data_IF_723871115296
#
_entry.id   IF_723871115296
#
_cell.length_a   1.000
_cell.length_b   1.000
_cell.length_c   1.000
_cell.angle_alpha   90.00
_cell.angle_beta   90.00
_cell.angle_gamma   90.00
#
_symmetry.space_group_name_H-M   'P 1'
#
loop_
_entity.id
_entity.type
_entity.pdbx_description
1 polymer ?
#
# COMPACT_ATOMS: atom_id res chain seq x y z
N UNK A 1 -6.13 -8.35 29.30
CA UNK A 1 -4.37 -9.18 29.02
C UNK A 1 -4.47 -8.93 27.28
N UNK A 2 -3.38 -8.26 27.61
CA UNK A 2 -2.79 -7.69 25.91
C UNK A 2 -2.97 -8.86 24.90
N UNK A 3 -2.91 -9.09 23.67
CA UNK A 3 -2.67 -10.48 23.05
C UNK A 3 -0.64 -9.98 23.01
N UNK A 4 0.04 -11.15 22.98
CA UNK A 4 1.48 -11.23 23.27
C UNK A 4 2.03 -10.88 21.38
N UNK A 5 2.44 -9.93 21.21
CA UNK A 5 2.88 -9.39 20.47
C UNK A 5 4.03 -10.72 19.36
N UNK A 6 3.37 -11.43 18.43
CA UNK A 6 4.48 -11.88 17.70
C UNK A 6 5.53 -11.48 17.42
N UNK A 7 6.52 -11.86 17.82
CA UNK A 7 8.17 -11.43 17.59
C UNK A 7 8.11 -10.83 15.75
N UNK A 8 8.53 -10.38 14.86
CA UNK A 8 8.58 -10.20 13.40
C UNK A 8 9.39 -11.42 13.45
N UNK A 9 8.96 -12.41 12.28
CA UNK A 9 9.19 -13.41 11.59
C UNK A 9 10.72 -12.99 11.01
N UNK A 10 11.46 -13.34 11.62
CA UNK A 10 12.85 -14.04 10.85
C UNK A 10 12.44 -15.16 10.20
N UNK A 11 12.31 -15.30 9.13
CA UNK A 11 11.75 -16.06 8.31
C UNK A 11 13.47 -17.12 7.94
N UNK A 12 13.49 -17.78 9.11
CA UNK A 12 14.21 -19.05 8.76
C UNK A 12 14.57 -19.64 7.91
N UNK A 13 14.82 -18.79 6.58
CA UNK A 13 15.25 -20.23 5.15
C UNK A 13 15.49 -21.36 6.25
N UNK A 14 14.72 -22.22 4.89
CA UNK A 14 14.87 -23.79 5.54
C UNK A 14 16.11 -23.79 4.85
N UNK A 15 17.07 -24.84 5.72
CA UNK A 15 18.22 -25.27 5.23
C UNK A 15 17.97 -26.34 4.26
N UNK A 16 18.25 -26.38 3.28
CA UNK A 16 17.91 -27.67 2.26
C UNK A 16 19.33 -28.41 2.29
N UNK A 17 19.26 -29.45 2.46
CA UNK A 17 20.14 -30.50 2.71
C UNK A 17 20.51 -31.10 1.18
N UNK A 18 21.43 -31.66 0.33
CA UNK A 18 21.46 -32.32 -0.87
C UNK A 18 21.39 -33.45 -1.00
N UNK A 19 19.99 -33.59 -2.20
CA UNK A 19 19.17 -34.99 -1.99
C UNK A 19 19.51 -35.01 -3.09
N UNK A 20 19.97 -36.36 -3.63
CA UNK A 20 20.54 -36.95 -4.97
C UNK A 20 19.44 -38.21 -4.78
N UNK A 21 18.60 -38.15 -6.10
CA UNK A 21 18.30 -39.50 -6.82
C UNK A 21 18.39 -40.13 -7.82
N UNK A 22 18.97 -41.78 -7.86
CA UNK A 22 19.69 -42.12 -8.97
C UNK A 22 18.25 -42.71 -9.59
N UNK A 23 18.07 -43.01 -10.60
CA UNK A 23 17.18 -43.86 -11.71
C UNK A 23 18.21 -44.91 -12.75
N UNK A 24 18.16 -45.82 -12.35
CA UNK A 24 19.23 -46.53 -12.71
C UNK A 24 18.50 -48.48 -12.84
N UNK A 25 18.03 -48.95 -13.99
CA UNK A 25 17.92 -50.61 -13.72
C UNK A 25 19.16 -51.48 -12.84
N UNK A 26 20.49 -50.90 -13.21
CA UNK A 26 21.40 -51.37 -12.51
C UNK A 26 22.07 -51.38 -11.10
N UNK A 27 21.99 -52.30 -10.06
CA UNK A 27 21.89 -52.33 -8.93
C UNK A 27 23.45 -51.83 -8.83
N UNK A 28 24.33 -52.45 -10.08
CA UNK A 28 25.56 -52.38 -9.86
C UNK A 28 26.42 -51.00 -9.89
N UNK A 29 25.29 -50.56 -10.79
CA UNK A 29 25.69 -48.67 -11.42
C UNK A 29 25.06 -48.21 -9.74
N UNK A 30 24.38 -48.12 -9.15
CA UNK A 30 23.64 -48.10 -7.65
C UNK A 30 24.84 -47.93 -6.34
N UNK A 31 25.27 -48.92 -6.35
CA UNK A 31 26.42 -49.62 -5.31
C UNK A 31 27.42 -48.64 -5.82
N UNK A 32 27.99 -48.50 -6.65
CA UNK A 32 29.47 -47.46 -7.65
C UNK A 32 29.00 -46.20 -7.05
N UNK A 33 27.83 -45.49 -7.32
CA UNK A 33 27.61 -44.49 -7.12
C UNK A 33 27.33 -44.23 -5.57
N UNK A 34 26.77 -44.76 -4.64
CA UNK A 34 26.70 -44.58 -3.72
C UNK A 34 28.47 -44.95 -2.54
N UNK A 35 28.74 -45.67 -3.21
CA UNK A 35 30.34 -45.74 -2.36
C UNK A 35 30.88 -44.71 -2.87
N UNK A 36 30.91 -44.01 -4.24
CA UNK A 36 31.83 -42.55 -4.45
C UNK A 36 30.78 -41.28 -3.51
N UNK A 37 29.72 -41.77 -3.05
CA UNK A 37 29.25 -40.75 -1.99
C UNK A 37 29.41 -40.64 -0.80
N UNK A 38 29.81 -41.78 -0.48
CA UNK A 38 29.85 -42.49 0.97
C UNK A 38 30.60 -41.79 2.54
N UNK A 39 31.61 -40.55 1.64
CA UNK A 39 32.50 -39.70 2.36
C UNK A 39 31.67 -38.71 2.40
N UNK A 40 30.68 -38.12 1.65
CA UNK A 40 30.13 -36.46 1.63
C UNK A 40 29.23 -36.91 2.57
N UNK A 41 29.34 -36.68 3.80
CA UNK A 41 28.01 -36.19 5.21
C UNK A 41 27.12 -35.66 4.73
N UNK A 42 27.33 -34.62 3.68
CA UNK A 42 25.86 -33.37 3.43
C UNK A 42 25.30 -33.97 2.17
N UNK A 43 25.07 -35.56 1.45
CA UNK A 43 24.90 -35.74 0.60
C UNK A 43 23.96 -36.90 1.14
N UNK A 44 22.62 -36.81 0.89
CA UNK A 44 21.57 -37.88 0.99
C UNK A 44 21.44 -38.30 0.17
N UNK A 45 21.25 -39.79 -0.15
CA UNK A 45 21.35 -40.74 -1.67
C UNK A 45 20.26 -41.67 -1.55
N UNK A 46 19.25 -41.48 -2.87
CA UNK A 46 18.43 -42.80 -2.79
C UNK A 46 18.40 -43.03 -3.83
N UNK A 47 18.16 -44.06 -4.04
CA UNK A 47 17.63 -45.08 -5.17
C UNK A 47 16.42 -45.81 -5.69
N UNK A 48 16.52 -45.82 -6.83
CA UNK A 48 14.84 -46.20 -7.39
C UNK A 48 15.10 -47.10 -8.88
N UNK A 49 15.03 -48.26 -8.33
CA UNK A 49 15.56 -49.14 -9.94
C UNK A 49 14.19 -49.78 -10.90
N UNK A 50 13.29 -49.26 -10.89
CA UNK A 50 12.29 -49.38 -11.65
C UNK A 50 12.28 -47.85 -11.79
N UNK A 51 12.53 -47.87 -13.42
CA UNK A 51 11.93 -46.53 -14.09
C UNK A 51 10.22 -45.68 -14.16
N UNK A 52 9.57 -46.83 -13.73
CA UNK A 52 8.11 -46.58 -13.85
C UNK A 52 7.62 -46.16 -12.26
N UNK A 53 8.56 -46.34 -10.86
CA UNK A 53 8.27 -45.35 -9.84
C UNK A 53 9.05 -44.63 -9.87
N UNK A 54 9.77 -44.10 -10.88
CA UNK A 54 10.80 -42.43 -10.91
C UNK A 54 10.34 -41.61 -10.20
N UNK A 55 8.98 -40.96 -11.06
CA UNK A 55 8.50 -39.88 -10.83
C UNK A 55 7.91 -40.26 -9.31
N UNK A 56 6.82 -41.02 -9.01
CA UNK A 56 6.62 -40.95 -7.43
C UNK A 56 7.72 -40.72 -6.40
N UNK A 57 9.07 -41.88 -6.72
CA UNK A 57 9.96 -42.10 -6.12
C UNK A 57 10.70 -40.63 -5.80
N UNK A 58 10.83 -39.40 -6.95
CA UNK A 58 10.99 -37.99 -6.66
C UNK A 58 10.43 -37.36 -5.83
N UNK A 59 8.94 -37.47 -6.26
CA UNK A 59 7.91 -36.60 -5.11
C UNK A 59 8.12 -36.84 -3.43
N UNK A 60 8.47 -38.66 -3.35
CA UNK A 60 8.63 -38.93 -2.10
C UNK A 60 9.95 -38.13 -1.14
N UNK A 61 10.92 -38.48 -2.05
CA UNK A 61 12.21 -37.70 -1.14
C UNK A 61 12.67 -36.13 -1.66
N UNK A 62 12.11 -35.57 -2.57
CA UNK A 62 12.16 -34.24 -2.86
C UNK A 62 13.74 -33.90 -3.54
N UNK A 63 14.16 -34.69 -4.16
CA UNK A 63 15.63 -34.19 -4.32
C UNK A 63 16.27 -32.80 -5.07
N UNK A 64 17.68 -32.85 -4.94
CA UNK A 64 17.37 -31.69 -5.38
C UNK A 64 18.64 -31.85 -6.85
N UNK A 65 18.71 -32.92 -6.90
CA UNK A 65 19.34 -33.07 -8.56
C UNK A 65 19.27 -34.77 -8.32
N UNK A 66 18.89 -35.54 -9.84
CA UNK A 66 18.04 -36.41 -10.12
C UNK A 66 19.30 -37.19 -11.29
N UNK A 67 19.74 -38.43 -10.98
CA UNK A 67 20.96 -39.10 -11.95
C UNK A 67 20.08 -39.59 -12.92
N UNK A 68 20.17 -40.27 -14.18
CA UNK A 68 19.31 -40.68 -14.20
C UNK A 68 20.28 -41.50 -16.07
N UNK A 69 19.64 -42.90 -15.64
CA UNK A 69 20.17 -43.60 -17.29
C UNK A 69 19.48 -43.32 -18.16
N UNK A 70 19.84 -43.38 -19.82
CA UNK A 70 18.75 -43.30 -20.63
C UNK A 70 18.55 -44.89 -21.19
N UNK A 71 19.32 -45.96 -20.76
CA UNK A 71 19.32 -46.87 -21.15
C UNK A 71 18.82 -48.09 -20.35
N UNK A 72 16.99 -47.86 -20.04
CA UNK A 72 16.53 -48.95 -19.32
C UNK A 72 15.54 -49.83 -20.12
N UNK A 73 15.37 -51.29 -19.45
CA UNK A 73 13.83 -51.73 -20.06
C UNK A 73 12.98 -51.15 -19.69
N UNK A 74 11.94 -51.28 -20.29
CA UNK A 74 10.44 -51.01 -20.20
C UNK A 74 10.19 -49.40 -20.71
N UNK A 75 11.05 -48.44 -20.45
CA UNK A 75 10.67 -47.03 -20.76
C UNK A 75 12.19 -46.23 -21.38
N UNK A 76 12.18 -45.95 -22.14
CA UNK A 76 13.27 -45.44 -22.97
C UNK A 76 13.62 -43.90 -21.39
N UNK A 77 15.00 -43.80 -21.66
CA UNK A 77 15.46 -42.62 -20.69
C UNK A 77 14.97 -41.40 -21.16
N UNK A 78 15.26 -40.71 -22.74
CA UNK A 78 15.16 -39.48 -22.74
C UNK A 78 13.10 -39.04 -22.68
N UNK A 79 12.36 -40.07 -23.11
CA UNK A 79 10.40 -40.56 -22.38
C UNK A 79 10.74 -40.18 -20.74
N UNK A 80 11.56 -40.79 -20.02
CA UNK A 80 11.58 -40.12 -18.17
C UNK A 80 11.84 -38.83 -18.46
N UNK A 81 12.66 -38.29 -18.83
CA UNK A 81 13.46 -36.61 -18.77
C UNK A 81 11.66 -35.69 -19.37
N UNK A 82 11.01 -35.94 -20.67
CA UNK A 82 9.90 -35.21 -20.43
C UNK A 82 8.96 -35.62 -19.96
N UNK A 83 8.72 -36.87 -19.18
CA UNK A 83 7.53 -36.95 -17.71
C UNK A 83 8.34 -35.77 -16.33
N UNK A 84 9.53 -35.78 -16.17
CA UNK A 84 9.99 -35.04 -15.27
C UNK A 84 9.92 -33.61 -15.79
N UNK A 85 10.20 -33.14 -16.61
CA UNK A 85 9.83 -31.82 -17.35
C UNK A 85 7.66 -31.42 -17.18
N UNK A 86 7.28 -32.05 -17.71
CA UNK A 86 5.76 -32.07 -17.85
C UNK A 86 5.46 -32.07 -16.28
N UNK A 87 6.00 -32.28 -15.34
CA UNK A 87 5.40 -32.52 -13.89
C UNK A 87 5.52 -31.44 -13.43
N UNK A 88 4.53 -30.54 -12.96
CA UNK A 88 4.59 -28.92 -12.09
C UNK A 88 5.35 -29.35 -10.86
N UNK A 89 5.79 -29.66 -9.74
CA UNK A 89 6.32 -29.88 -9.01
C UNK A 89 7.98 -30.32 -9.55
N UNK A 90 8.38 -31.27 -10.39
CA UNK A 90 9.28 -31.91 -10.63
C UNK A 90 10.30 -31.04 -11.89
N UNK A 91 9.55 -30.26 -12.63
CA UNK A 91 10.22 -29.91 -14.05
C UNK A 91 11.36 -28.87 -13.29
N UNK A 92 11.57 -28.43 -12.35
CA UNK A 92 12.51 -27.20 -11.97
C UNK A 92 13.95 -27.99 -11.48
N UNK A 93 13.99 -29.57 -10.81
CA UNK A 93 14.79 -30.12 -10.67
C UNK A 93 16.11 -30.30 -11.61
N UNK A 94 17.19 -29.97 -11.43
CA UNK A 94 17.97 -30.84 -12.43
C UNK A 94 18.33 -32.40 -12.23
N UNK A 95 18.81 -32.43 -13.72
CA UNK A 95 18.30 -33.63 -14.09
C UNK A 95 19.78 -34.06 -14.98
N UNK A 96 20.84 -35.18 -14.46
CA UNK A 96 22.11 -35.32 -14.90
C UNK A 96 21.33 -36.86 -15.51
N UNK A 97 21.80 -36.70 -16.94
CA UNK A 97 22.52 -38.13 -17.45
C UNK A 97 23.34 -38.97 -17.52
N UNK A 98 23.55 -39.78 -17.02
CA UNK A 98 24.53 -41.13 -16.74
C UNK A 98 24.30 -42.30 -18.31
N UNK A 99 24.82 -42.31 -18.86
CA UNK A 99 25.26 -43.06 -19.94
C UNK A 99 26.21 -43.80 -20.71
N UNK A 100 26.23 -45.01 -21.09
CA UNK A 100 27.38 -45.24 -21.69
C UNK A 100 27.90 -44.54 -23.26
N UNK A 101 26.63 -44.26 -23.92
CA UNK A 101 26.69 -43.53 -24.98
C UNK A 101 27.19 -42.47 -24.77
N UNK A 102 28.13 -42.15 -26.33
CA UNK A 102 29.26 -40.97 -26.36
C UNK A 102 28.39 -40.15 -27.45
N UNK A 103 27.76 -40.62 -28.37
CA UNK A 103 27.82 -39.86 -29.40
C UNK A 103 26.73 -38.52 -29.13
N UNK A 104 27.39 -37.68 -30.21
CA UNK A 104 27.46 -36.40 -30.24
C UNK A 104 25.33 -36.11 -30.26
N UNK A 105 25.07 -36.74 -30.89
CA UNK A 105 23.33 -36.75 -31.57
C UNK A 105 22.51 -36.87 -29.85
N UNK A 106 22.93 -37.95 -29.14
CA UNK A 106 22.05 -38.44 -28.14
C UNK A 106 22.13 -37.09 -27.02
N UNK A 107 23.75 -36.56 -26.46
CA UNK A 107 23.53 -35.85 -25.75
C UNK A 107 23.01 -34.26 -26.73
N UNK A 108 23.06 -33.88 -27.34
CA UNK A 108 22.10 -32.77 -28.02
C UNK A 108 20.62 -33.28 -27.83
N UNK A 109 20.61 -34.53 -27.61
CA UNK A 109 18.69 -34.91 -27.98
C UNK A 109 18.14 -34.63 -26.08
N UNK A 110 18.95 -34.95 -24.98
CA UNK A 110 18.73 -35.28 -24.09
C UNK A 110 18.74 -33.58 -23.40
N UNK A 111 19.56 -32.77 -23.98
CA UNK A 111 19.74 -31.50 -23.34
C UNK A 111 18.50 -30.54 -24.33
N UNK A 112 17.74 -30.92 -25.35
CA UNK A 112 16.73 -30.60 -26.17
C UNK A 112 15.86 -30.62 -25.84
N UNK A 113 15.10 -31.94 -24.66
CA UNK A 113 14.64 -32.59 -23.94
C UNK A 113 14.56 -31.75 -22.12
N UNK A 114 15.69 -31.18 -22.00
CA UNK A 114 15.37 -30.90 -20.68
C UNK A 114 16.66 -30.91 -19.74
N UNK A 115 17.62 -32.37 -20.37
CA UNK A 115 18.69 -32.44 -19.21
C UNK A 115 19.34 -31.22 -18.76
N UNK A 116 20.30 -30.89 -17.53
CA UNK A 116 20.89 -30.51 -17.42
C UNK A 116 22.43 -30.23 -17.51
N UNK A 117 22.60 -31.33 -17.76
CA UNK A 117 23.70 -32.20 -17.81
C UNK A 117 23.97 -33.73 -18.12
N UNK A 118 25.26 -33.98 -18.61
CA UNK A 118 25.15 -35.26 -19.32
C UNK A 118 26.85 -36.02 -18.94
N UNK A 119 26.38 -36.91 -18.13
CA UNK A 119 27.90 -37.87 -17.84
C UNK A 119 27.77 -38.89 -18.30
N UNK A 120 29.45 -39.36 -18.72
CA UNK A 120 29.29 -41.06 -18.99
C UNK A 120 29.66 -41.87 -17.82
N UNK A 121 28.89 -43.22 -18.44
CA UNK A 121 29.03 -43.81 -16.82
C UNK A 121 30.26 -44.53 -17.21
N UNK A 122 30.93 -44.83 -16.14
CA UNK A 122 30.74 -44.30 -14.25
C UNK A 122 32.08 -43.40 -14.48
N UNK A 123 31.67 -42.28 -13.83
CA UNK A 123 32.07 -40.85 -14.26
C UNK A 123 33.26 -41.17 -13.26
N UNK A 124 34.21 -40.08 -13.23
CA UNK A 124 35.20 -40.05 -12.17
C UNK A 124 34.69 -39.82 -10.66
N UNK A 125 34.91 -40.27 -9.80
CA UNK A 125 34.15 -39.88 -8.30
C UNK A 125 34.35 -38.36 -8.19
N UNK A 126 35.51 -37.35 -8.53
CA UNK A 126 35.69 -35.95 -8.12
C UNK A 126 34.60 -34.87 -9.20
N UNK A 127 34.54 -35.64 -10.46
CA UNK A 127 33.47 -35.01 -11.19
C UNK A 127 32.09 -35.17 -11.05
N UNK A 128 31.55 -36.67 -10.64
CA UNK A 128 30.38 -37.07 -10.37
C UNK A 128 29.99 -35.75 -8.55
N UNK A 129 30.84 -35.44 -8.05
CA UNK A 129 30.53 -34.86 -6.58
C UNK A 129 30.74 -33.01 -6.90
N UNK A 130 31.16 -32.74 -8.01
CA UNK A 130 31.41 -31.82 -8.66
C UNK A 130 29.67 -30.74 -9.32
N UNK A 131 29.82 -32.31 -10.11
CA UNK A 131 28.29 -31.39 -10.67
C UNK A 131 26.84 -32.06 -10.11
N UNK A 132 26.83 -32.93 -9.04
CA UNK A 132 25.94 -33.07 -7.89
C UNK A 132 26.13 -31.43 -7.02
N UNK A 133 26.76 -31.15 -6.53
CA UNK A 133 27.25 -29.85 -5.79
C UNK A 133 26.66 -28.86 -6.47
N UNK A 134 27.19 -28.51 -8.04
CA UNK A 134 26.67 -27.38 -8.67
C UNK A 134 25.99 -27.26 -9.00
N UNK A 135 24.57 -28.43 -9.45
CA UNK A 135 23.65 -28.15 -9.59
C UNK A 135 22.78 -28.13 -9.06
N UNK A 136 22.75 -28.63 -7.41
CA UNK A 136 22.12 -28.95 -6.08
C UNK A 136 22.04 -27.45 -5.55
N UNK A 137 23.55 -26.51 -5.44
CA UNK A 137 23.52 -25.52 -5.34
C UNK A 137 22.69 -24.50 -6.11
N UNK A 138 22.62 -24.77 -7.72
CA UNK A 138 21.77 -23.57 -7.93
C UNK A 138 20.26 -23.96 -7.57
N UNK A 139 19.53 -25.06 -7.16
CA UNK A 139 18.09 -25.56 -7.67
C UNK A 139 17.60 -24.64 -5.79
N UNK A 140 18.73 -25.30 -4.54
CA UNK A 140 18.67 -24.71 -3.67
C UNK A 140 18.50 -23.39 -3.76
N UNK A 141 19.54 -22.69 -4.14
CA UNK A 141 18.73 -21.21 -4.37
C UNK A 141 17.59 -20.52 -5.11
N UNK A 142 17.38 -21.55 -5.77
CA UNK A 142 15.75 -21.52 -6.31
C UNK A 142 15.10 -21.64 -5.25
N UNK A 143 14.86 -22.45 -4.51
CA UNK A 143 14.19 -22.67 -3.75
C UNK A 143 13.86 -22.01 -2.55
N UNK A 144 15.07 -21.76 -2.13
CA UNK A 144 15.17 -20.26 -0.87
C UNK A 144 14.37 -18.88 -1.62
N UNK A 145 14.89 -18.70 -2.74
CA UNK A 145 14.57 -17.58 -3.17
C UNK A 145 13.18 -17.52 -3.15
N UNK A 146 12.39 -18.61 -3.57
CA UNK A 146 10.91 -18.37 -3.90
C UNK A 146 10.43 -18.29 -2.32
N UNK A 147 11.11 -19.31 -1.31
CA UNK A 147 10.37 -19.15 0.19
C UNK A 147 10.66 -17.65 0.67
N UNK A 148 11.45 -17.45 0.00
CA UNK A 148 11.45 -15.51 0.56
C UNK A 148 10.73 -15.04 0.52
N UNK A 149 10.56 -14.70 -1.13
CA UNK A 149 9.23 -13.95 -1.92
C UNK A 149 7.78 -14.36 -1.11
N UNK A 150 8.15 -15.58 -1.39
CA UNK A 150 6.42 -15.45 -0.35
C UNK A 150 6.34 -15.55 0.72
N UNK A 151 7.39 -15.25 1.82
CA UNK A 151 7.33 -14.76 2.77
C UNK A 151 7.49 -13.48 3.00
N UNK A 152 7.83 -12.89 1.69
CA UNK A 152 7.43 -10.82 1.86
C UNK A 152 6.15 -10.67 1.13
N UNK A 153 5.78 -11.67 0.30
CA UNK A 153 4.59 -11.32 -0.38
C UNK A 153 3.55 -11.40 1.15
N UNK A 154 3.46 -12.16 1.81
CA UNK A 154 2.48 -12.82 2.77
C UNK A 154 2.68 -11.74 3.96
N UNK A 155 3.67 -11.30 4.15
CA UNK A 155 4.17 -10.02 5.43
C UNK A 155 3.18 -8.56 5.23
N UNK A 156 3.72 -8.21 3.22
CA UNK A 156 3.34 -7.13 2.51
C UNK A 156 2.05 -7.15 2.22
N UNK A 157 1.24 -8.03 2.69
CA UNK A 157 -0.18 -8.32 2.68
C UNK A 157 -0.51 -8.25 4.06
N UNK A 158 -0.37 -8.88 5.17
CA UNK A 158 -0.47 -8.37 6.36
C UNK A 158 -0.47 -7.07 7.13
N UNK A 159 0.32 -6.27 6.66
CA UNK A 159 0.70 -4.87 6.50
C UNK A 159 -0.27 -3.95 5.84
N UNK A 160 -0.71 -4.49 4.38
CA UNK A 160 -1.63 -3.71 4.21
C UNK A 160 -3.17 -3.59 4.70
N UNK A 161 -3.45 -5.22 4.86
CA UNK A 161 -4.38 -4.99 5.77
C UNK A 161 -4.45 -3.99 7.18
N UNK A 162 -3.13 -4.61 8.13
CA UNK A 162 -3.52 -3.35 9.02
C UNK A 162 -3.53 -1.90 8.57
N UNK A 163 -2.89 -1.45 7.56
CA UNK A 163 -2.65 -0.23 7.27
C UNK A 163 -4.52 0.38 6.70
N UNK A 164 -4.80 -0.78 6.70
CA UNK A 164 -6.50 -0.78 5.64
C UNK A 164 -7.58 -0.29 6.61
N UNK A 165 -7.22 -1.16 8.00
CA UNK A 165 -8.27 -1.55 9.50
C UNK A 165 -7.67 0.11 9.92
N UNK A 166 -6.39 0.43 10.23
CA UNK A 166 -6.57 1.88 10.75
C UNK A 166 -6.73 3.28 9.83
N UNK A 167 -6.65 3.09 8.37
CA UNK A 167 -7.99 3.95 7.43
C UNK A 167 -9.13 4.34 7.84
N UNK A 168 -9.67 2.45 8.02
CA UNK A 168 -11.26 2.49 8.44
C UNK A 168 -11.85 3.14 9.59
N UNK A 169 -10.51 3.40 10.50
CA UNK A 169 -10.71 3.84 11.88
C UNK A 169 -10.82 5.43 11.70
N UNK A 170 -10.26 5.93 10.99
CA UNK A 170 -9.89 7.57 10.81
C UNK A 170 -11.29 8.35 10.34
N UNK A 171 -11.34 7.25 9.11
CA UNK A 171 -12.67 7.85 8.22
C UNK A 171 -14.22 7.60 9.32
N UNK A 172 -14.12 6.47 10.34
CA UNK A 172 -15.16 6.59 11.36
C UNK A 172 -14.97 7.87 12.09
N UNK A 173 -13.96 8.27 12.82
CA UNK A 173 -13.67 9.26 13.32
C UNK A 173 -14.52 10.77 12.66
N UNK A 174 -14.45 10.96 10.99
CA UNK A 174 -15.03 12.11 10.56
C UNK A 174 -16.73 12.13 11.19
N UNK A 175 -17.05 13.20 10.97
CA UNK A 175 -18.36 13.65 11.66
C UNK A 175 -19.29 13.34 10.55
N UNK A 176 -20.40 12.60 11.03
CA UNK A 176 -21.86 12.59 10.23
C UNK A 176 -22.58 13.72 9.48
N UNK A 177 -22.89 13.60 8.22
CA UNK A 177 -23.12 14.43 7.35
C UNK A 177 -25.01 14.96 8.22
N UNK A 178 -25.13 16.13 8.41
CA UNK A 178 -26.08 16.38 8.62
C UNK A 178 -27.09 16.77 7.75
N UNK A 179 -28.23 16.82 7.29
CA UNK A 179 -29.06 16.26 6.48
C UNK A 179 -30.37 17.36 6.51
N UNK A 180 -31.07 17.56 7.97
CA UNK A 180 -31.84 18.21 7.65
C UNK A 180 -31.56 20.16 8.75
N UNK A 181 -32.62 20.93 8.90
CA UNK A 181 -32.61 22.07 10.10
C UNK A 181 -31.69 23.16 8.86
N UNK A 182 -31.04 24.41 9.80
CA UNK A 182 -31.28 25.37 9.24
C UNK A 182 -29.60 25.40 8.09
N UNK A 183 -28.99 24.94 8.76
CA UNK A 183 -27.33 24.14 8.48
C UNK A 183 -27.25 22.60 8.03
N UNK A 184 -27.19 22.71 6.94
CA UNK A 184 -26.77 21.21 6.38
C UNK A 184 -25.68 20.70 6.04
N UNK A 185 -24.72 19.85 6.20
CA UNK A 185 -23.54 19.06 5.71
C UNK A 185 -22.98 18.35 4.70
N UNK A 186 -22.44 18.36 3.76
CA UNK A 186 -21.77 16.83 2.99
C UNK A 186 -20.77 17.26 2.95
N UNK A 187 -19.98 15.82 2.58
CA UNK A 187 -18.40 15.87 2.58
C UNK A 187 -17.71 14.54 1.92
N UNK A 188 -16.79 14.90 0.97
CA UNK A 188 -16.33 13.74 0.09
C UNK A 188 -14.44 13.52 1.06
N UNK A 189 -14.24 12.72 0.94
CA UNK A 189 -12.68 12.10 1.69
C UNK A 189 -12.25 11.22 0.72
N UNK A 190 -11.16 10.95 0.32
CA UNK A 190 -10.48 10.17 -0.86
C UNK A 190 -9.19 10.50 -0.47
N UNK A 191 -8.16 9.25 0.31
CA UNK A 191 -6.76 9.35 0.28
C UNK A 191 -6.33 9.08 -0.60
N UNK A 192 -5.04 10.00 -1.20
CA UNK A 192 -4.14 9.60 -1.74
C UNK A 192 -3.14 8.08 -1.77
N UNK A 193 -3.15 8.15 -0.49
CA UNK A 193 -2.75 6.65 -0.07
C UNK A 193 -3.66 5.74 0.81
N UNK A 194 -3.11 5.00 1.65
CA UNK A 194 -3.99 4.28 2.50
C UNK A 194 -4.09 4.86 3.76
N UNK A 195 -3.58 5.42 4.14
CA UNK A 195 -4.26 6.89 5.44
C UNK A 195 -3.05 8.46 4.81
N UNK A 196 -4.20 8.78 4.66
CA UNK A 196 -4.16 10.59 4.22
C UNK A 196 -3.81 11.35 5.52
N UNK A 197 -3.48 12.73 5.32
CA UNK A 197 -2.97 13.90 6.50
C UNK A 197 -4.36 14.73 6.51
N UNK A 198 -5.04 14.27 5.95
CA UNK A 198 -6.47 15.44 5.94
C UNK A 198 -7.30 15.05 7.11
N UNK A 199 -7.71 16.02 7.59
CA UNK A 199 -9.10 15.92 8.49
C UNK A 199 -10.09 16.99 8.49
N UNK A 200 -11.20 16.94 8.59
CA UNK A 200 -12.28 17.51 8.97
C UNK A 200 -13.28 17.81 10.29
N UNK A 201 -13.86 18.69 10.40
CA UNK A 201 -15.08 18.63 11.18
C UNK A 201 -15.94 19.48 11.47
N UNK A 202 -17.29 18.82 12.23
CA UNK A 202 -18.11 20.83 12.47
C UNK A 202 -19.12 19.90 13.74
N UNK A 203 -19.26 21.26 14.58
CA UNK A 203 -20.03 21.27 15.46
C UNK A 203 -20.27 22.00 16.31
N UNK A 204 -21.93 22.30 17.03
CA UNK A 204 -22.39 23.31 17.87
C UNK A 204 -21.11 23.49 18.93
N UNK A 205 -20.43 24.62 19.11
CA UNK A 205 -19.86 25.31 20.55
C UNK A 205 -20.75 25.12 21.39
N UNK A 206 -21.89 26.14 21.03
CA UNK A 206 -22.61 26.38 21.99
C UNK A 206 -24.36 26.64 20.90
N UNK A 207 -25.53 26.81 22.37
CA UNK A 207 -26.59 27.38 21.38
C UNK A 207 -26.89 28.46 19.70
N UNK A 208 -25.96 29.13 19.86
CA UNK A 208 -25.85 29.77 18.20
C UNK A 208 -24.42 30.11 17.87
N UNK A 209 -23.67 29.09 17.71
CA UNK A 209 -22.37 29.23 17.56
C UNK A 209 -21.69 27.92 16.84
N UNK A 210 -21.51 27.69 15.19
CA UNK A 210 -21.23 26.14 14.34
C UNK A 210 -20.22 26.52 14.46
N UNK A 211 -19.46 25.58 14.73
CA UNK A 211 -17.72 25.14 14.34
C UNK A 211 -17.42 24.41 12.88
N UNK A 212 -16.88 24.66 11.89
CA UNK A 212 -16.51 24.26 10.88
C UNK A 212 -14.98 24.24 10.53
N UNK A 213 -14.44 23.32 10.57
CA UNK A 213 -12.68 23.35 9.86
C UNK A 213 -12.19 22.23 9.42
N UNK A 214 -11.61 22.18 8.03
CA UNK A 214 -10.35 21.51 7.61
C UNK A 214 -9.27 21.66 8.05
N UNK A 215 -8.37 20.78 7.66
CA UNK A 215 -6.93 20.45 8.59
C UNK A 215 -6.36 19.50 7.24
N UNK A 216 -4.98 19.84 6.80
CA UNK A 216 -4.21 19.06 6.26
C UNK A 216 -2.38 18.96 6.88
N UNK A 217 -2.24 17.76 7.05
CA UNK A 217 -1.27 17.82 7.21
C UNK A 217 0.15 17.70 6.38
N UNK A 218 1.05 18.35 6.49
CA UNK A 218 2.03 18.27 5.51
C UNK A 218 2.84 16.70 5.03
N UNK A 219 2.68 15.95 4.17
CA UNK A 219 3.03 14.68 3.95
C UNK A 219 1.59 13.51 4.00
N UNK A 220 2.55 12.34 4.10
CA UNK A 220 1.10 11.24 4.04
C UNK A 220 2.10 10.08 4.85
N UNK A 221 0.81 9.36 5.49
CA UNK A 221 0.83 8.17 5.95
C UNK A 221 0.44 8.18 7.33
N UNK A 222 1.18 6.99 8.42
CA UNK A 222 0.86 6.89 9.73
C UNK A 222 0.99 8.10 10.46
N UNK A 223 2.18 8.73 10.15
CA UNK A 223 2.72 9.96 11.19
C UNK A 223 1.30 11.36 10.86
N UNK A 224 1.52 11.87 9.62
CA UNK A 224 0.57 12.64 9.49
C UNK A 224 -0.97 12.36 9.60
N UNK A 225 -1.38 10.92 9.37
CA UNK A 225 -2.98 10.65 10.08
C UNK A 225 -3.00 10.78 11.81
N UNK A 226 -2.05 10.13 12.19
CA UNK A 226 -2.49 10.24 13.99
C UNK A 226 -2.29 12.12 14.14
N UNK A 227 -1.26 12.65 13.52
CA UNK A 227 -1.50 13.97 14.06
C UNK A 227 -2.50 14.82 13.61
N UNK A 228 -3.32 14.61 12.53
CA UNK A 228 -4.44 15.06 12.32
C UNK A 228 -5.90 14.69 13.09
N UNK A 229 -5.47 13.59 13.22
CA UNK A 229 -6.63 12.71 14.45
C UNK A 229 -6.55 13.35 15.72
N UNK A 230 -5.07 13.68 16.02
CA UNK A 230 -5.33 14.23 17.46
C UNK A 230 -5.39 15.89 17.46
N UNK A 231 -5.18 16.76 16.43
CA UNK A 231 -6.05 17.94 15.70
C UNK A 231 -7.60 18.02 16.39
N UNK A 232 -8.00 16.95 15.55
CA UNK A 232 -9.06 16.66 15.38
C UNK A 232 -9.96 16.57 16.72
N UNK A 233 -8.95 15.98 17.40
CA UNK A 233 -9.90 15.66 18.63
C UNK A 233 -9.73 16.66 19.67
N UNK A 234 -8.48 17.60 20.00
CA UNK A 234 -8.39 18.92 20.81
C UNK A 234 -9.53 20.03 20.17
N UNK A 235 -10.07 19.78 18.51
CA UNK A 235 -10.83 20.93 18.42
C UNK A 235 -12.55 20.46 18.91
N UNK A 236 -12.39 19.17 18.70
CA UNK A 236 -13.62 18.68 18.85
C UNK A 236 -14.41 18.34 20.52
N UNK A 237 -13.12 18.07 21.13
CA UNK A 237 -13.12 18.43 22.36
C UNK A 237 -13.16 19.60 23.54
N UNK A 238 -12.85 20.72 22.39
CA UNK A 238 -12.99 21.99 23.25
C UNK A 238 -11.71 21.95 23.82
N UNK A 239 -10.49 21.52 23.93
CA UNK A 239 -9.64 21.08 24.88
C UNK A 239 -8.55 21.58 24.87
N UNK A 240 -8.29 23.10 23.92
CA UNK A 240 -7.39 23.89 24.44
C UNK A 240 -7.13 24.94 25.52
N UNK A 241 -6.10 24.99 25.98
CA UNK A 241 -6.33 25.96 27.57
C UNK A 241 -6.57 27.47 27.63
N UNK A 242 -7.72 28.05 27.72
CA UNK A 242 -7.88 29.37 27.77
C UNK A 242 -8.59 29.91 26.82
N UNK A 243 -8.71 28.86 25.63
CA UNK A 243 -9.13 29.10 24.22
C UNK A 243 -10.74 29.26 24.02
N UNK A 244 -11.45 30.71 23.69
CA UNK A 244 -12.37 30.76 23.34
C UNK A 244 -12.35 30.52 21.70
N UNK A 245 -13.43 28.76 21.80
CA UNK A 245 -13.44 28.45 20.40
C UNK A 245 -14.23 29.44 19.62
N UNK A 246 -15.09 30.62 20.03
CA UNK A 246 -15.97 30.82 19.17
C UNK A 246 -15.23 32.27 18.24
N UNK A 247 -13.55 32.47 18.74
CA UNK A 247 -12.66 33.24 17.88
C UNK A 247 -11.51 32.53 17.67
N UNK A 248 -11.62 32.57 16.06
CA UNK A 248 -10.68 31.96 14.70
C UNK A 248 -9.18 32.07 15.38
N UNK A 249 -9.04 32.86 15.59
CA UNK A 249 -7.43 33.86 15.30
C UNK A 249 -6.91 33.53 17.21
N UNK A 250 -7.63 32.96 18.02
CA UNK A 250 -7.34 32.74 19.31
C UNK A 250 -7.27 30.98 19.19
N UNK A 251 -8.06 30.32 18.38
CA UNK A 251 -8.17 28.85 18.26
C UNK A 251 -6.55 28.57 17.32
N UNK A 252 -6.41 29.23 16.30
CA UNK A 252 -5.32 28.92 15.52
C UNK A 252 -3.85 29.22 16.52
N UNK A 253 -3.96 30.24 17.24
CA UNK A 253 -2.81 30.57 18.50
C UNK A 253 -2.68 29.32 18.96
N UNK A 254 -3.66 28.87 19.82
CA UNK A 254 -3.40 27.77 21.02
C UNK A 254 -3.32 26.70 20.23
N UNK A 255 -3.81 26.37 18.77
CA UNK A 255 -3.42 25.17 18.24
C UNK A 255 -2.12 24.83 17.91
N UNK A 256 -1.21 26.34 17.36
CA UNK A 256 -0.22 26.69 17.35
C UNK A 256 1.25 26.44 17.92
N UNK A 257 0.76 26.89 19.51
CA UNK A 257 0.92 26.52 21.03
C UNK A 257 1.36 24.81 21.04
N UNK A 258 -0.15 24.56 20.69
CA UNK A 258 -0.07 22.97 21.12
C UNK A 258 0.80 22.16 20.14
N UNK A 259 1.14 22.15 18.89
CA UNK A 259 1.20 21.10 17.82
C UNK A 259 2.56 21.96 17.18
N UNK A 260 3.69 22.31 18.15
CA UNK A 260 4.82 22.87 17.37
C UNK A 260 5.60 21.45 16.95
N UNK A 261 6.04 21.90 15.65
CA UNK A 261 6.68 20.81 14.99
C UNK A 261 8.15 19.85 15.34
N UNK A 262 8.76 20.79 16.18
CA UNK A 262 9.68 20.03 16.60
C UNK A 262 9.16 19.28 17.89
N UNK A 263 8.15 19.35 18.04
CA UNK A 263 7.59 18.12 19.38
C UNK A 263 6.64 16.95 18.51
N UNK A 264 6.41 17.34 17.13
CA UNK A 264 6.11 16.36 16.00
C UNK A 264 6.66 15.51 15.19
N UNK A 265 8.16 14.98 14.70
CA UNK A 265 8.79 15.02 13.70
C UNK A 265 8.62 15.86 12.55
N UNK A 266 9.13 16.93 13.20
CA UNK A 266 8.96 17.74 11.53
C UNK A 266 7.74 18.16 10.91
N UNK A 267 6.26 17.67 12.08
CA UNK A 267 5.41 17.86 10.73
C UNK A 267 4.57 19.07 11.43
N UNK A 268 4.08 19.64 10.30
CA UNK A 268 3.32 20.84 10.58
C UNK A 268 2.11 20.88 9.45
N UNK A 269 1.03 21.44 9.74
CA UNK A 269 -0.21 21.23 9.05
C UNK A 269 -1.13 22.63 8.70
N UNK A 270 -1.55 22.54 7.73
CA UNK A 270 -2.82 23.64 7.12
C UNK A 270 -4.06 23.76 7.78
N UNK A 271 -4.84 24.94 8.08
CA UNK A 271 -5.96 25.05 8.95
C UNK A 271 -6.75 26.19 8.31
N UNK A 272 -8.30 25.63 7.69
CA UNK A 272 -8.94 26.39 7.75
C UNK A 272 -9.92 26.16 9.05
N UNK A 273 -10.52 27.40 9.84
CA UNK A 273 -11.57 27.14 11.04
C UNK A 273 -12.23 28.23 10.78
N UNK A 274 -13.32 28.17 10.93
CA UNK A 274 -14.73 29.15 10.68
C UNK A 274 -16.13 28.76 11.39
N UNK A 275 -16.56 29.57 12.74
CA UNK A 275 -17.54 29.73 13.25
C UNK A 275 -18.73 30.65 12.55
N UNK A 276 -19.65 29.96 12.09
CA UNK A 276 -20.84 30.57 11.90
C UNK A 276 -22.11 30.98 13.44
N UNK A 277 -22.19 32.48 13.45
CA UNK A 277 -23.07 32.65 14.61
C UNK A 277 -24.92 32.68 13.61
N UNK A 278 -25.57 32.08 14.41
CA UNK A 278 -27.32 32.12 13.58
C UNK A 278 -27.79 32.67 13.68
N UNK A 279 -27.31 33.38 15.03
CA UNK A 279 -28.58 35.08 15.46
C UNK A 279 -27.96 36.25 14.29
N UNK A 280 -26.72 36.11 14.18
CA UNK A 280 -26.29 37.46 13.50
C UNK A 280 -26.32 37.29 12.08
N UNK A 281 -26.00 36.03 11.55
CA UNK A 281 -25.48 35.60 10.24
C UNK A 281 -24.38 35.52 9.95
N UNK A 282 -23.64 35.60 10.62
CA UNK A 282 -21.87 36.15 10.48
C UNK A 282 -20.90 34.71 10.49
N UNK A 283 -20.39 34.37 9.42
CA UNK A 283 -19.48 33.44 9.70
C UNK A 283 -17.64 34.29 9.99
N UNK A 284 -17.43 34.23 11.06
CA UNK A 284 -15.82 34.47 11.39
C UNK A 284 -14.65 33.58 11.16
N UNK A 285 -13.41 33.58 10.73
CA UNK A 285 -12.97 32.39 10.35
C UNK A 285 -11.52 32.94 10.41
N UNK A 286 -10.80 32.10 9.98
CA UNK A 286 -9.20 31.84 10.16
C UNK A 286 -8.90 31.04 9.34
N UNK A 287 -7.77 31.43 8.42
CA UNK A 287 -6.55 30.03 7.71
C UNK A 287 -5.15 30.00 8.24
N UNK A 288 -4.72 29.59 8.85
CA UNK A 288 -2.85 29.27 8.94
C UNK A 288 -2.84 28.06 7.71
N UNK A 289 -2.04 28.89 6.58
CA UNK A 289 -1.71 28.23 5.85
C UNK A 289 -2.79 27.68 4.69
N UNK A 290 -3.90 27.68 5.09
CA UNK A 290 -4.70 26.86 4.27
C UNK A 290 -5.66 27.41 3.17
N UNK A 291 -5.88 26.68 2.37
CA UNK A 291 -6.44 27.38 0.65
C UNK A 291 -7.78 28.06 1.33
N UNK A 292 -8.22 29.12 0.64
CA UNK A 292 -9.36 30.16 0.57
C UNK A 292 -11.01 28.91 0.84
N UNK A 293 -11.40 29.10 2.00
CA UNK A 293 -12.82 28.60 1.53
C UNK A 293 -13.82 29.28 0.88
N UNK A 294 -14.85 28.69 -0.27
CA UNK A 294 -15.58 29.66 -1.00
C UNK A 294 -17.08 30.03 -0.63
N UNK A 295 -17.24 30.87 -0.37
CA UNK A 295 -18.18 31.31 0.02
C UNK A 295 -19.40 31.66 -1.17
N UNK A 296 -20.82 30.61 -1.59
CA UNK A 296 -21.31 31.03 -2.85
C UNK A 296 -23.09 31.07 -2.58
N UNK A 297 -23.08 32.71 -2.38
CA UNK A 297 -24.43 32.86 -2.30
C UNK A 297 -25.81 32.23 -3.75
N UNK A 298 -26.85 32.06 -3.15
CA UNK A 298 -28.57 31.90 -3.67
C UNK A 298 -28.26 32.96 -5.55
N UNK A 299 -27.49 33.92 -4.77
CA UNK A 299 -27.51 35.25 -6.18
C UNK A 299 -25.96 34.67 -7.05
N UNK A 300 -25.27 33.52 -6.81
CA UNK A 300 -24.18 33.43 -7.88
C UNK A 300 -22.97 34.18 -7.40
N UNK A 301 -23.17 35.09 -6.21
CA UNK A 301 -22.39 35.82 -6.05
C UNK A 301 -21.11 35.10 -4.95
N UNK A 302 -19.77 34.74 -5.45
CA UNK A 302 -18.19 34.22 -4.53
C UNK A 302 -17.49 35.13 -3.97
N UNK A 303 -17.19 34.59 -2.71
CA UNK A 303 -16.57 35.21 -1.72
C UNK A 303 -15.43 34.15 -1.49
N UNK A 304 -13.96 34.27 -1.81
CA UNK A 304 -12.86 33.66 -1.04
C UNK A 304 -12.93 34.09 0.35
N UNK A 305 -12.58 33.01 1.46
CA UNK A 305 -12.14 33.48 2.36
C UNK A 305 -11.14 33.10 3.26
N UNK A 306 -10.03 34.00 3.26
CA UNK A 306 -8.57 33.52 3.82
C UNK A 306 -8.13 34.66 4.57
N UNK A 307 -7.33 34.38 5.27
CA UNK A 307 -6.65 35.20 6.19
C UNK A 307 -5.22 34.81 5.78
N UNK A 308 -3.95 35.95 6.03
CA UNK A 308 -2.48 36.22 5.47
C UNK A 308 -1.74 35.58 6.89
N UNK A 309 -2.28 34.18 7.14
CA UNK A 309 -1.81 33.71 8.58
C UNK A 309 -0.46 32.42 7.96
N UNK A 310 0.56 32.19 8.59
CA UNK A 310 0.98 30.90 8.03
C UNK A 310 0.56 29.81 8.67
N UNK A 311 0.92 28.56 8.52
CA UNK A 311 0.85 27.30 8.64
C UNK A 311 1.01 27.04 10.75
N UNK A 312 0.41 26.10 11.10
CA UNK A 312 0.01 25.59 12.57
C UNK A 312 1.69 24.73 12.54
N UNK A 313 1.82 24.94 13.75
CA UNK A 313 3.85 24.86 14.47
C UNK A 313 5.27 25.39 13.77
N UNK A 314 4.71 26.27 13.09
CA UNK A 314 6.01 26.94 12.45
C UNK A 314 6.60 27.52 13.80
N UNK A 315 6.16 28.37 14.07
CA UNK A 315 6.76 29.46 15.16
C UNK A 315 6.16 29.64 16.66
N UNK A 316 6.96 29.22 17.67
CA UNK A 316 5.72 29.52 18.80
C UNK A 316 5.80 30.78 18.97
N UNK A 317 4.59 31.30 19.68
CA UNK A 317 4.22 32.72 19.99
C UNK A 317 3.40 33.39 19.13
N UNK A 318 3.20 32.67 17.82
CA UNK A 318 2.58 33.10 16.41
C UNK A 318 1.51 33.68 16.76
N UNK A 319 1.12 35.09 16.24
CA UNK A 319 -0.40 35.62 16.11
C UNK A 319 -1.09 35.36 14.97
N UNK A 320 -2.31 35.05 15.41
CA UNK A 320 -3.59 34.94 14.05
C UNK A 320 -4.36 36.16 13.42
N UNK A 321 -4.76 36.42 12.18
CA UNK A 321 -5.80 36.99 12.07
C UNK A 321 -7.02 36.83 11.74
N UNK A 322 -7.80 37.28 11.94
CA UNK A 322 -9.43 36.44 11.47
C UNK A 322 -9.67 37.46 10.66
N UNK A 323 -11.06 37.08 9.52
CA UNK A 323 -11.66 37.73 8.89
C UNK A 323 -13.45 37.44 9.06
N UNK A 324 -14.09 38.43 8.88
CA UNK A 324 -15.29 38.34 8.78
C UNK A 324 -16.66 38.69 7.81
N UNK A 325 -17.51 37.55 7.56
CA UNK A 325 -18.20 37.52 6.16
C UNK A 325 -19.94 37.66 6.37
N UNK A 326 -20.62 38.41 6.07
CA UNK A 326 -21.97 37.79 6.19
C UNK A 326 -22.71 37.14 5.40
N UNK A 327 -23.34 36.12 6.20
CA UNK A 327 -24.55 35.07 4.95
C UNK A 327 -25.47 35.90 4.59
N UNK A 328 -25.76 35.99 3.61
CA UNK A 328 -27.19 36.62 3.29
C UNK A 328 -28.28 36.15 3.67
N UNK A 329 -29.44 36.21 3.94
CA UNK A 329 -30.51 35.50 3.92
C UNK A 329 -30.88 35.31 2.53
N UNK A 330 -31.27 33.83 2.86
CA UNK A 330 -31.53 32.62 1.46
C UNK A 330 -30.54 32.04 1.52
N UNK A 331 -30.23 30.56 0.52
CA UNK A 331 -29.74 29.73 0.35
C UNK A 331 -27.98 30.71 0.12
N UNK A 332 -26.92 29.72 1.18
CA UNK A 332 -25.76 29.86 0.72
C UNK A 332 -25.06 28.45 0.82
N UNK A 333 -24.13 28.41 0.26
CA UNK A 333 -23.15 26.94 0.44
C UNK A 333 -21.57 28.19 0.84
N UNK A 334 -21.01 27.34 1.59
CA UNK A 334 -19.63 27.36 1.95
C UNK A 334 -18.80 25.97 1.12
N UNK A 335 -17.88 26.07 0.76
CA UNK A 335 -17.10 24.76 0.19
C UNK A 335 -16.01 24.73 1.31
N UNK A 336 -15.19 23.96 2.02
CA UNK A 336 -14.04 24.18 2.75
C UNK A 336 -13.08 22.67 2.08
N UNK A 337 -12.05 22.95 1.49
CA UNK A 337 -11.42 21.83 1.15
C UNK A 337 -9.80 21.86 0.64
N UNK A 338 -9.28 20.82 0.81
CA UNK A 338 -7.35 20.93 0.43
C UNK A 338 -7.38 20.87 -0.64
N UNK A 339 -5.74 21.08 -0.34
CA UNK A 339 -5.38 21.43 -1.99
C UNK A 339 -5.40 20.74 -3.11
N UNK A 340 -5.18 19.29 -2.71
CA UNK A 340 -5.62 17.94 -3.96
C UNK A 340 -7.29 18.26 -4.64
N UNK A 341 -8.10 19.11 -4.13
CA UNK A 341 -9.54 19.42 -4.59
C UNK A 341 -8.53 20.28 -5.98
N UNK A 342 -8.14 21.33 -6.52
CA UNK A 342 -7.74 21.81 -7.23
C UNK A 342 -6.01 22.19 -7.91
N UNK A 343 -5.05 21.70 -6.97
CA UNK A 343 -3.73 21.23 -6.96
C UNK A 343 -3.84 19.94 -7.98
N UNK A 344 -4.59 19.80 -9.20
CA UNK A 344 -4.14 18.37 -10.03
C UNK A 344 -3.62 18.42 -11.19
N UNK A 345 -2.76 17.95 -11.63
CA UNK A 345 -2.05 17.81 -12.87
C UNK A 345 -2.85 17.18 -14.22
N UNK A 346 -3.24 17.94 -15.24
CA UNK A 346 -3.42 17.99 -16.15
C UNK A 346 -2.76 16.52 -17.38
N UNK A 347 -3.36 15.96 -17.96
CA UNK A 347 -2.88 15.62 -18.69
C UNK A 347 -1.67 16.11 -19.66
N UNK A 348 -2.10 17.55 -20.36
CA UNK A 348 -1.17 18.32 -21.30
C UNK A 348 -0.09 18.63 -20.32
N UNK A 349 0.12 19.14 -18.88
CA UNK A 349 1.08 19.23 -18.53
C UNK A 349 0.94 21.36 -17.32
N UNK A 350 -0.62 21.30 -18.02
CA UNK A 350 -0.90 22.38 -17.10
C UNK A 350 -1.72 21.53 -15.68
N UNK A 351 -1.58 22.62 -14.89
CA UNK A 351 -2.31 22.95 -13.71
C UNK A 351 -4.06 22.86 -13.43
N UNK A 352 -4.66 22.09 -12.69
CA UNK A 352 -6.31 22.71 -12.40
C UNK A 352 -5.94 23.91 -11.31
N UNK A 353 -6.33 24.49 -11.43
CA UNK A 353 -6.32 26.00 -10.47
C UNK A 353 -7.52 25.94 -9.63
N UNK A 354 -7.15 26.80 -8.90
CA UNK A 354 -8.78 27.51 -7.90
C UNK A 354 -9.13 28.00 -8.51
N UNK A 355 -9.10 29.16 -9.54
CA UNK A 355 -10.34 29.62 -10.67
C UNK A 355 -11.34 28.65 -11.15
N UNK A 356 -10.68 27.95 -11.80
CA UNK A 356 -10.97 26.68 -12.52
C UNK A 356 -12.25 25.87 -11.27
N UNK A 357 -11.55 25.17 -10.32
CA UNK A 357 -12.52 24.58 -9.43
C UNK A 357 -13.65 25.82 -8.89
N UNK A 358 -13.66 26.78 -8.73
CA UNK A 358 -14.67 28.24 -8.20
C UNK A 358 -15.53 27.97 -9.75
N UNK A 359 -15.35 28.26 -10.53
CA UNK A 359 -15.89 28.00 -11.67
C UNK A 359 -16.90 26.80 -12.01
N UNK A 360 -16.28 25.38 -11.58
CA UNK A 360 -17.23 24.37 -11.84
C UNK A 360 -17.89 24.43 -10.19
N UNK A 361 -17.91 25.26 -9.44
CA UNK A 361 -18.90 25.09 -8.02
C UNK A 361 -19.97 26.16 -8.49
N UNK A 362 -19.51 27.10 -9.38
CA UNK A 362 -20.72 28.43 -9.15
C UNK A 362 -22.28 27.55 -9.72
N UNK A 363 -22.04 26.85 -10.86
CA UNK A 363 -23.61 26.57 -10.81
C UNK A 363 -23.99 25.64 -10.02
N UNK A 364 -25.51 25.65 -9.82
CA UNK A 364 -26.00 24.88 -8.90
C UNK A 364 -26.44 23.63 -9.61
N UNK A 365 -25.55 22.34 -8.76
CA UNK A 365 -26.15 21.62 -9.91
C UNK A 365 -27.38 20.53 -9.80
N UNK A 366 -27.75 20.50 -10.64
CA UNK A 366 -29.43 19.66 -10.92
C UNK A 366 -29.25 18.43 -9.70
N UNK A 367 -28.41 18.29 -9.34
CA UNK A 367 -27.94 16.92 -8.38
C UNK A 367 -27.02 17.07 -7.06
N UNK A 368 -27.49 17.82 -6.04
CA UNK A 368 -26.62 18.11 -5.30
C UNK A 368 -26.24 17.18 -4.29
N UNK A 369 -26.84 15.96 -4.62
CA UNK A 369 -26.09 14.58 -3.65
C UNK A 369 -24.99 13.86 -4.79
N UNK A 370 -25.20 14.17 -5.51
CA UNK A 370 -23.59 13.42 -6.56
C UNK A 370 -22.63 14.85 -7.19
N UNK A 371 -23.03 16.28 -6.42
CA UNK A 371 -22.00 17.41 -6.94
C UNK A 371 -20.20 17.11 -6.30
N UNK A 372 -20.26 16.85 -5.11
CA UNK A 372 -18.81 16.37 -4.94
C UNK A 372 -18.29 14.90 -5.66
N UNK A 373 -19.15 14.24 -5.71
CA UNK A 373 -19.02 13.16 -6.35
C UNK A 373 -18.02 13.31 -7.78
N UNK A 374 -18.80 13.74 -8.44
CA UNK A 374 -18.83 14.45 -10.28
C UNK A 374 -18.19 15.41 -10.10
N UNK A 375 -17.28 15.90 -8.95
CA UNK A 375 -16.01 16.72 -9.16
C UNK A 375 -14.94 15.55 -9.08
N UNK A 376 -15.06 15.04 -8.01
CA UNK A 376 -13.80 13.89 -7.70
C UNK A 376 -13.30 13.02 -9.18
N UNK A 377 -14.88 12.51 -9.61
CA UNK A 377 -14.68 11.89 -10.86
C UNK A 377 -14.11 12.59 -12.25
N UNK A 378 -14.29 14.20 -12.64
CA UNK A 378 -14.37 14.92 -13.29
C UNK A 378 -12.31 15.06 -13.20
N UNK A 379 -11.74 15.33 -12.02
CA UNK A 379 -11.14 15.41 -11.88
C UNK A 379 -9.43 14.01 -12.11
N UNK A 380 -10.30 12.69 -11.68
CA UNK A 380 -9.84 11.28 -12.03
C UNK A 380 -9.53 11.23 -13.84
N UNK A 381 -10.89 11.88 -14.25
CA UNK A 381 -10.95 11.72 -15.74
C UNK A 381 -9.74 12.76 -16.42
N UNK A 382 -9.36 13.67 -15.72
CA UNK A 382 -8.46 14.81 -16.08
C UNK A 382 -7.08 14.44 -16.27
N UNK A 383 -7.05 13.80 -14.94
CA UNK A 383 -5.49 12.96 -14.55
C UNK A 383 -5.03 11.68 -15.63
N UNK A 384 -6.43 11.46 -15.95
CA UNK A 384 -5.73 10.11 -16.20
C UNK A 384 -5.32 8.18 -15.56
N UNK A 385 -5.77 8.79 -14.38
CA UNK A 385 -5.57 8.25 -13.42
C UNK A 385 -7.02 7.86 -11.73
N UNK A 386 -6.88 6.40 -11.64
CA UNK A 386 -7.69 6.24 -10.44
C UNK A 386 -7.92 7.03 -9.40
N UNK A 387 -6.12 7.46 -9.06
CA UNK A 387 -6.27 8.20 -7.81
C UNK A 387 -5.30 9.67 -7.57
N UNK A 388 -6.09 10.63 -7.02
CA UNK A 388 -5.08 11.57 -7.44
C UNK A 388 -3.92 11.76 -6.93
N UNK A 389 -2.80 12.53 -6.68
CA UNK A 389 -1.15 12.85 -6.35
C UNK A 389 -1.91 13.40 -4.88
N UNK A 390 -2.57 14.18 -4.21
CA UNK A 390 -3.12 13.98 -3.24
C UNK A 390 -4.17 13.59 -2.19
N UNK A 391 -4.02 14.04 -1.10
CA UNK A 391 -5.62 14.11 -0.67
C UNK A 391 -6.56 14.76 -1.28
N UNK A 392 -8.02 14.04 -1.51
CA UNK A 392 -8.70 15.04 -1.70
C UNK A 392 -9.65 15.06 -0.85
N UNK A 393 -10.03 16.14 -0.26
CA UNK A 393 -11.29 16.47 1.38
C UNK A 393 -11.91 17.67 0.60
N UNK A 394 -12.97 17.54 0.81
CA UNK A 394 -14.32 18.50 0.30
C UNK A 394 -15.27 18.31 1.34
N UNK A 395 -15.89 19.76 2.40
CA UNK A 395 -16.63 19.53 3.39
C UNK A 395 -17.41 20.92 2.13
N UNK A 396 -18.51 20.56 2.12
CA UNK A 396 -20.16 21.65 1.94
C UNK A 396 -20.87 21.79 3.13
N UNK A 397 -20.91 23.28 3.40
CA UNK A 397 -21.87 23.55 4.61
C UNK A 397 -23.14 24.21 3.71
N UNK A 398 -24.17 24.05 3.76
CA UNK A 398 -25.09 24.51 3.18
C UNK A 398 -26.14 25.42 4.12
N UNK A 399 -26.45 26.87 4.06
CA UNK A 399 -27.39 27.89 4.98
C UNK A 399 -28.69 27.27 3.86
N UNK A 400 -29.37 27.14 4.77
CA UNK A 400 -31.10 27.40 4.68
C UNK A 400 -31.61 28.10 4.99
N UNK A 401 -31.94 29.16 4.27
CA UNK A 401 -32.23 30.66 4.91
C UNK A 401 -33.14 30.74 5.95
#
# INVERSE_FOLDING_TARGET
MPPQGKTPLSAVLTEHGITVLLVDDQAIVAAAVKRMLETETDISFHYCQDPNQALQKALEVSPTVILQDLVMPDIDGLTLVKFFRAHPRLKNIPLIVLSTREEAATKAEAFALGANDYLVKLPDRIELIARIRYHSAGYINLLQRNEAYEALMESRQALASELALAADYVISLLPQPITAGSIQTRWRYFPSTQLGGDCFGYHWIDEDHFAMYLLDVCGHGVGAALLSVSALNVLRAQSLRNTDFRIPDRVLASLNDAFQMQDHNDLYFTIWYGVFNRTTREIRYASGGHPPALLITGAGQTSQLITPNFFIGGMPDSTYESGAVSVPNGPARLYIFSDGAYEVDKSGGAMWTLEELQAYLLPNPPDEAQEIDGLYRFLQGMRGQATLDDDFSMLKVSFIG
#
